data_IF_875237108024
#
_entry.id   IF_875237108024
#
_cell.length_a   1.000
_cell.length_b   1.000
_cell.length_c   1.000
_cell.angle_alpha   90.00
_cell.angle_beta   90.00
_cell.angle_gamma   90.00
#
_symmetry.space_group_name_H-M   'P 1'
#
loop_
_entity.id
_entity.type
_entity.pdbx_description
1 polymer ?
#
# COMPACT_ATOMS: atom_id res chain seq x y z
N UNK A 1 -49.26 26.00 -0.26
CA UNK A 1 -49.40 25.19 0.17
C UNK A 1 -49.28 23.27 -0.44
N UNK A 2 -48.03 23.26 -0.15
CA UNK A 2 -47.29 22.25 -1.11
C UNK A 2 -46.97 20.89 0.00
N UNK A 3 -47.75 19.83 0.01
CA UNK A 3 -47.77 18.69 1.18
C UNK A 3 -46.17 18.33 0.32
N UNK A 4 -45.45 17.99 1.33
CA UNK A 4 -43.95 17.28 0.62
C UNK A 4 -44.36 15.68 1.00
N UNK A 5 -44.53 14.58 0.27
CA UNK A 5 -44.19 13.00 0.49
C UNK A 5 -42.56 12.64 0.18
N UNK A 6 -42.36 12.85 1.09
CA UNK A 6 -41.09 11.95 0.94
C UNK A 6 -40.57 10.38 0.87
N UNK A 7 -40.10 9.83 0.00
CA UNK A 7 -39.89 8.35 0.09
C UNK A 7 -38.63 8.20 -0.96
N UNK A 8 -37.72 7.68 0.03
CA UNK A 8 -37.06 6.31 -0.13
C UNK A 8 -35.49 6.44 -1.03
N UNK A 9 -34.35 6.81 -0.09
CA UNK A 9 -32.76 6.59 -0.63
C UNK A 9 -33.15 5.60 -1.71
N UNK A 10 -32.38 6.27 -2.91
CA UNK A 10 -32.30 4.92 -3.91
C UNK A 10 -31.20 6.19 -4.88
N UNK A 11 -30.04 5.57 -4.60
CA UNK A 11 -28.60 5.66 -5.56
C UNK A 11 -28.97 7.15 -6.27
N UNK A 12 -28.38 8.32 -5.50
CA UNK A 12 -28.13 9.83 -6.13
C UNK A 12 -27.56 9.33 -7.95
N UNK A 13 -28.48 9.21 -8.79
CA UNK A 13 -27.91 9.22 -10.14
C UNK A 13 -28.79 11.03 -10.37
N UNK A 14 -27.87 11.74 -9.87
CA UNK A 14 -28.58 12.99 -10.44
C UNK A 14 -28.55 13.09 -11.99
N UNK A 15 -29.54 12.91 -12.72
CA UNK A 15 -30.15 13.48 -14.00
C UNK A 15 -30.89 15.09 -14.01
N UNK A 16 -29.59 15.84 -14.74
CA UNK A 16 -30.48 16.55 -15.43
C UNK A 16 -31.10 17.25 -16.21
N UNK A 17 -32.20 16.86 -15.65
CA UNK A 17 -33.43 16.81 -17.32
C UNK A 17 -32.97 17.94 -17.42
N UNK A 18 -32.64 18.71 -18.39
CA UNK A 18 -32.89 19.63 -18.94
C UNK A 18 -33.79 19.57 -20.19
N UNK A 19 -34.91 19.92 -20.44
CA UNK A 19 -36.19 19.41 -21.61
C UNK A 19 -35.57 20.21 -22.72
N UNK A 20 -35.17 19.63 -23.92
CA UNK A 20 -34.67 19.98 -25.28
C UNK A 20 -35.76 20.68 -25.84
N UNK A 21 -35.31 21.61 -26.64
CA UNK A 21 -36.22 22.43 -27.83
C UNK A 21 -36.06 21.68 -29.10
N UNK A 22 -37.15 21.78 -29.70
CA UNK A 22 -37.43 20.47 -30.80
C UNK A 22 -36.32 21.19 -31.80
N UNK A 23 -35.33 20.61 -32.39
CA UNK A 23 -34.51 20.62 -33.54
C UNK A 23 -32.94 20.94 -33.02
N UNK A 24 -32.21 20.55 -31.84
CA UNK A 24 -31.26 19.97 -31.76
C UNK A 24 -30.55 18.22 -31.77
N UNK A 25 -29.88 18.07 -32.67
CA UNK A 25 -29.27 16.55 -32.59
C UNK A 25 -27.85 16.59 -31.54
N UNK A 26 -28.86 16.58 -30.56
CA UNK A 26 -27.62 16.05 -29.26
C UNK A 26 -27.10 15.21 -29.22
N UNK A 27 -25.78 14.99 -29.81
CA UNK A 27 -24.92 13.87 -29.62
C UNK A 27 -24.57 13.76 -27.81
N UNK A 28 -25.34 12.48 -27.45
CA UNK A 28 -25.27 12.48 -26.17
C UNK A 28 -23.69 12.09 -25.99
N UNK A 29 -23.04 12.19 -25.80
CA UNK A 29 -21.70 12.07 -25.49
C UNK A 29 -21.74 11.59 -24.31
N UNK A 30 -22.17 10.12 -24.32
CA UNK A 30 -21.54 9.30 -23.00
C UNK A 30 -20.02 9.29 -22.56
N UNK A 31 -20.14 10.22 -21.94
CA UNK A 31 -19.03 10.80 -20.54
C UNK A 31 -19.11 9.53 -19.56
N UNK A 32 -18.48 8.54 -19.91
CA UNK A 32 -18.11 7.25 -19.40
C UNK A 32 -17.03 7.99 -18.18
N UNK A 33 -17.48 7.76 -16.96
CA UNK A 33 -16.40 8.51 -15.58
C UNK A 33 -15.29 7.66 -15.81
N UNK A 34 -13.97 8.55 -16.00
CA UNK A 34 -12.83 7.75 -16.09
C UNK A 34 -12.52 7.01 -14.50
N UNK A 35 -12.31 6.03 -14.80
CA UNK A 35 -12.51 4.88 -13.86
C UNK A 35 -11.17 5.55 -12.72
N UNK A 36 -11.63 6.12 -11.61
CA UNK A 36 -10.48 6.62 -10.52
C UNK A 36 -9.76 5.48 -10.10
N UNK A 37 -8.26 4.92 -10.99
CA UNK A 37 -7.86 4.03 -10.37
C UNK A 37 -7.30 4.16 -8.97
N UNK A 38 -7.45 4.02 -8.13
CA UNK A 38 -7.14 3.79 -6.46
C UNK A 38 -5.75 3.71 -6.41
N UNK A 39 -5.00 4.56 -6.18
CA UNK A 39 -3.84 4.54 -6.22
C UNK A 39 -3.74 3.27 -4.89
N UNK A 40 -2.56 2.72 -5.07
CA UNK A 40 -2.18 1.30 -4.46
C UNK A 40 -1.52 1.99 -3.62
N UNK A 41 -1.80 1.73 -2.21
CA UNK A 41 -1.30 1.53 -1.28
C UNK A 41 -0.70 -0.11 0.14
N UNK A 42 0.31 0.19 0.36
CA UNK A 42 0.55 -1.06 0.96
C UNK A 42 0.82 -0.78 2.66
N UNK A 43 0.14 -1.35 4.00
CA UNK A 43 0.20 -1.07 4.60
C UNK A 43 1.66 -2.03 5.33
N UNK A 44 2.82 -1.98 6.68
CA UNK A 44 3.50 -2.49 6.12
C UNK A 44 4.79 -1.57 7.27
N UNK A 45 5.96 -2.69 7.36
CA UNK A 45 7.21 -2.31 7.97
C UNK A 45 8.41 -2.20 6.97
N UNK A 46 8.79 -0.92 6.91
CA UNK A 46 9.56 -0.74 5.49
C UNK A 46 11.22 -0.63 6.75
N UNK A 47 11.86 -1.37 5.87
CA UNK A 47 13.82 -1.43 6.05
C UNK A 47 14.40 -1.01 5.10
N UNK A 48 15.06 0.72 6.18
CA UNK A 48 16.10 0.75 4.95
C UNK A 48 17.21 -0.11 4.33
N UNK A 49 17.99 0.37 3.29
CA UNK A 49 19.46 -0.29 3.19
C UNK A 49 20.58 -0.51 3.99
N UNK A 50 20.46 0.29 4.56
CA UNK A 50 21.69 0.82 5.67
C UNK A 50 20.82 -0.18 7.51
N UNK A 51 19.40 -0.14 8.01
CA UNK A 51 19.04 -1.05 8.43
C UNK A 51 19.25 -2.79 7.95
N UNK A 52 18.97 -3.02 7.14
CA UNK A 52 19.23 -4.45 6.58
C UNK A 52 20.89 -4.67 6.14
N UNK A 53 21.65 -4.07 6.53
CA UNK A 53 23.10 -3.73 6.26
C UNK A 53 23.78 -4.37 7.68
N UNK A 54 22.59 -3.41 8.61
CA UNK A 54 23.49 -3.48 10.13
C UNK A 54 23.00 -4.56 10.73
N UNK A 55 21.52 -5.10 10.40
CA UNK A 55 21.13 -6.32 10.80
C UNK A 55 22.22 -7.94 10.24
N UNK A 56 22.19 -7.13 8.90
CA UNK A 56 22.95 -8.62 8.22
C UNK A 56 24.42 -9.20 9.02
N UNK A 57 25.24 -7.58 9.40
CA UNK A 57 26.47 -7.77 10.02
C UNK A 57 26.19 -8.39 11.48
N UNK A 58 25.28 -7.81 12.25
CA UNK A 58 25.30 -8.44 13.48
C UNK A 58 24.69 -10.26 13.22
N UNK A 59 24.29 -10.69 12.51
CA UNK A 59 23.87 -12.25 12.40
C UNK A 59 24.98 -12.98 10.94
N UNK A 60 25.47 -12.17 10.35
CA UNK A 60 26.47 -13.20 8.63
C UNK A 60 27.63 -12.76 9.14
N UNK A 61 27.96 -12.04 10.58
CA UNK A 61 29.45 -11.18 10.51
C UNK A 61 29.70 -9.85 9.57
N UNK A 62 30.36 -9.14 10.50
CA UNK A 62 31.23 -7.52 10.42
C UNK A 62 31.87 -7.53 9.09
N UNK A 63 31.86 -6.90 8.02
CA UNK A 63 32.55 -6.34 6.85
C UNK A 63 32.46 -5.13 6.80
N UNK A 64 33.60 -4.79 5.55
CA UNK A 64 33.93 -3.62 4.90
C UNK A 64 33.43 -3.60 3.12
N UNK A 65 33.19 -5.06 2.99
CA UNK A 65 33.40 -5.12 1.42
C UNK A 65 31.62 -4.81 0.92
N UNK A 66 31.67 -4.01 -0.16
CA UNK A 66 30.89 -3.46 -0.59
C UNK A 66 29.21 -4.64 -1.60
N UNK A 67 30.38 -5.43 -2.20
CA UNK A 67 29.46 -6.59 -2.61
C UNK A 67 28.63 -7.49 -1.75
N UNK A 68 29.48 -8.11 -0.69
CA UNK A 68 29.19 -8.72 0.49
C UNK A 68 28.05 -8.18 1.50
N UNK A 69 27.81 -6.34 1.74
CA UNK A 69 26.94 -5.99 2.07
C UNK A 69 26.23 -5.43 1.48
N UNK A 70 26.02 -5.71 -0.27
CA UNK A 70 24.82 -5.52 -1.08
C UNK A 70 24.06 -6.88 -0.87
N UNK A 71 24.87 -8.24 -0.70
CA UNK A 71 24.16 -9.55 -0.32
C UNK A 71 23.91 -9.73 1.13
N UNK A 72 24.17 -9.11 2.03
CA UNK A 72 23.24 -8.73 3.46
C UNK A 72 22.10 -8.40 3.04
N UNK A 73 21.86 -7.27 2.20
CA UNK A 73 20.19 -6.43 2.08
C UNK A 73 19.38 -8.20 1.58
N UNK A 74 19.76 -8.75 0.61
CA UNK A 74 18.65 -9.68 0.03
C UNK A 74 18.89 -10.75 1.09
N UNK A 75 19.84 -11.13 1.71
CA UNK A 75 19.72 -12.53 2.78
C UNK A 75 19.14 -11.91 4.13
N UNK A 76 19.22 -10.86 4.77
CA UNK A 76 18.57 -10.28 5.65
C UNK A 76 17.08 -10.12 5.45
N UNK A 77 16.63 -10.10 4.15
CA UNK A 77 14.75 -10.10 4.43
C UNK A 77 14.67 -11.51 4.17
N UNK A 78 15.31 -12.58 3.87
CA UNK A 78 13.95 -13.55 3.94
C UNK A 78 14.07 -14.41 5.21
N UNK A 79 15.20 -14.46 6.27
CA UNK A 79 14.53 -14.30 7.82
C UNK A 79 13.36 -13.26 8.36
N UNK A 80 13.68 -12.13 7.62
CA UNK A 80 12.89 -11.42 8.49
C UNK A 80 11.17 -11.63 7.37
N UNK A 81 11.41 -11.60 6.38
CA UNK A 81 10.09 -12.09 5.71
C UNK A 81 9.63 -13.86 6.56
N UNK A 82 10.30 -14.38 6.74
CA UNK A 82 9.91 -15.72 7.41
C UNK A 82 9.37 -15.64 8.76
N UNK A 83 9.93 -15.12 9.71
CA UNK A 83 9.45 -14.69 11.09
C UNK A 83 8.17 -14.10 11.07
N UNK A 84 7.97 -12.71 10.01
CA UNK A 84 6.65 -12.35 9.70
C UNK A 84 5.55 -13.41 9.00
N UNK A 85 5.91 -13.83 8.36
CA UNK A 85 5.07 -14.56 7.06
C UNK A 85 4.18 -15.75 8.32
N UNK A 86 5.12 -16.60 9.30
CA UNK A 86 4.35 -17.17 10.24
C UNK A 86 3.41 -16.99 11.29
N UNK A 87 3.65 -15.59 11.69
CA UNK A 87 2.61 -15.00 12.06
C UNK A 87 1.55 -14.49 11.46
N UNK A 88 1.79 -14.15 10.46
CA UNK A 88 0.57 -13.73 9.32
C UNK A 88 0.96 -14.10 7.71
N UNK A 89 0.16 -14.60 7.65
CA UNK A 89 0.31 -15.48 5.95
C UNK A 89 0.25 -14.80 5.04
N UNK A 90 -0.68 -13.48 5.06
CA UNK A 90 -0.97 -12.62 4.00
C UNK A 90 0.26 -11.59 3.67
N UNK A 91 1.89 -12.06 4.69
CA UNK A 91 2.68 -11.00 4.58
C UNK A 91 2.95 -11.47 2.88
N UNK A 92 3.83 -10.26 1.92
CA UNK A 92 4.59 -9.97 1.10
C UNK A 92 5.79 -8.75 0.89
N UNK A 93 6.65 -9.16 0.39
CA UNK A 93 7.71 -8.17 0.10
C UNK A 93 7.56 -7.64 -1.01
N UNK A 94 7.55 -5.98 -0.81
CA UNK A 94 7.41 -4.99 -1.88
C UNK A 94 8.77 -3.83 -1.82
N UNK A 95 9.38 -3.36 -3.22
CA UNK A 95 9.86 -2.29 -2.20
C UNK A 95 9.39 -1.22 -2.32
N UNK A 96 9.58 0.21 -1.68
CA UNK A 96 9.06 1.42 -1.71
C UNK A 96 9.62 2.23 -2.27
N UNK A 97 8.95 2.85 -2.86
CA UNK A 97 10.40 4.38 -3.52
C UNK A 97 9.62 5.33 -3.37
N UNK A 98 10.79 6.47 -2.83
CA UNK A 98 10.35 7.81 -1.86
C UNK A 98 10.87 8.56 -2.54
N UNK A 99 10.22 9.41 -3.72
CA UNK A 99 10.90 10.50 -5.04
C UNK A 99 11.24 11.89 -3.90
N UNK A 100 12.14 11.98 -3.61
CA UNK A 100 12.55 13.08 -2.99
C UNK A 100 12.88 14.24 -3.90
N UNK A 101 12.81 13.81 -5.72
CA UNK A 101 13.02 14.77 -6.71
C UNK A 101 12.91 13.84 -8.11
N UNK A 102 13.01 14.63 -9.08
CA UNK A 102 12.83 14.16 -10.17
C UNK A 102 14.20 12.88 -10.72
N UNK A 103 14.76 12.98 -10.02
CA UNK A 103 16.26 12.13 -10.42
C UNK A 103 16.25 11.56 -8.78
N UNK A 104 15.53 11.83 -7.88
CA UNK A 104 16.41 11.12 -6.19
C UNK A 104 15.51 10.62 -6.26
N UNK A 105 15.54 9.37 -5.57
CA UNK A 105 14.66 8.01 -4.89
C UNK A 105 15.41 7.51 -4.14
N UNK A 106 14.72 7.42 -2.78
CA UNK A 106 15.25 6.35 -2.20
C UNK A 106 14.03 5.25 -1.59
N UNK A 107 14.56 4.06 -1.49
CA UNK A 107 14.36 2.85 -1.80
C UNK A 107 14.38 1.96 -0.37
N UNK A 108 13.15 0.99 -0.23
CA UNK A 108 12.90 0.68 1.36
C UNK A 108 12.28 -0.47 0.91
N UNK A 109 12.84 -1.71 1.42
CA UNK A 109 12.21 -2.89 1.63
C UNK A 109 10.89 -2.94 2.13
N UNK A 110 9.65 -3.21 2.05
CA UNK A 110 8.53 -3.42 2.82
C UNK A 110 8.15 -4.95 3.21
N UNK A 111 7.97 -5.37 4.38
CA UNK A 111 6.98 -6.47 4.96
C UNK A 111 5.82 -5.63 4.81
N UNK A 112 4.75 -6.01 3.82
CA UNK A 112 3.84 -5.55 3.68
C UNK A 112 2.62 -6.69 4.23
N UNK A 113 1.62 -6.27 5.08
CA UNK A 113 0.37 -7.17 5.71
C UNK A 113 -0.76 -6.76 5.23
N UNK A 114 -0.50 -5.67 4.67
CA UNK A 114 -1.94 -5.30 4.20
C UNK A 114 -2.09 -4.07 2.81
N UNK A 115 -2.80 -4.00 2.26
CA UNK A 115 -2.80 -3.40 0.87
C UNK A 115 -4.43 -3.00 0.91
N UNK A 116 -4.56 -1.92 0.35
CA UNK A 116 -5.82 -1.09 0.03
C UNK A 116 -6.53 -1.26 -1.39
N UNK A 117 -5.91 -2.07 -2.22
CA UNK A 117 -6.75 -2.85 -3.44
C UNK A 117 -7.27 -3.93 -3.06
N UNK A 118 -6.43 -5.31 -2.61
CA UNK A 118 -7.41 -5.97 -2.64
C UNK A 118 -8.16 -6.26 -1.68
N UNK A 119 -9.63 -6.73 -2.05
CA UNK A 119 -10.33 -6.92 -0.63
C UNK A 119 -9.76 -7.97 0.66
N UNK A 120 -9.32 -8.54 -0.25
CA UNK A 120 -8.83 -9.90 1.37
C UNK A 120 -7.74 -9.44 1.72
N UNK A 121 -6.98 -8.25 1.48
CA UNK A 121 -5.98 -7.91 2.29
C UNK A 121 -6.11 -6.56 2.72
N UNK A 122 -7.25 -6.09 2.42
CA UNK A 122 -7.72 -4.22 2.58
C UNK A 122 -7.85 -4.56 4.37
N UNK A 123 -7.75 -5.53 4.82
CA UNK A 123 -7.95 -5.35 6.80
C UNK A 123 -6.55 -5.26 7.07
N UNK A 124 -5.94 -4.65 7.93
CA UNK A 124 -4.98 -4.82 8.74
C UNK A 124 -5.03 -5.88 9.58
N UNK A 125 -3.58 -6.73 10.40
CA UNK A 125 -3.28 -7.68 10.57
C UNK A 125 -4.09 -6.74 12.56
N UNK A 126 -4.78 -7.61 13.54
CA UNK A 126 -5.29 -7.26 14.75
C UNK A 126 -3.70 -6.73 15.19
N UNK A 127 -4.34 -5.43 16.40
CA UNK A 127 -3.06 -4.68 17.07
C UNK A 127 -2.13 -5.96 17.74
N UNK A 128 -2.68 -7.16 18.35
CA UNK A 128 -1.81 -8.31 19.10
C UNK A 128 -1.10 -9.19 18.39
N UNK A 129 -1.68 -9.21 16.87
CA UNK A 129 -1.01 -9.73 15.82
C UNK A 129 0.23 -8.96 16.03
N UNK A 130 0.35 -7.89 15.81
CA UNK A 130 1.09 -6.46 15.16
C UNK A 130 2.05 -6.84 16.52
N UNK A 131 2.06 -6.68 17.44
CA UNK A 131 2.82 -6.52 19.03
C UNK A 131 4.04 -7.96 18.53
N UNK A 132 3.31 -9.11 18.17
CA UNK A 132 4.34 -9.92 18.17
C UNK A 132 5.07 -10.37 16.83
N UNK A 133 5.11 -8.98 15.82
CA UNK A 133 4.95 -9.06 14.18
C UNK A 133 6.78 -8.45 14.98
N UNK A 134 6.35 -7.21 15.77
CA UNK A 134 7.25 -6.19 16.24
C UNK A 134 8.42 -6.88 17.20
N UNK A 135 7.81 -8.00 18.33
CA UNK A 135 8.38 -8.92 18.65
C UNK A 135 9.51 -9.57 18.14
N UNK A 136 8.87 -10.72 17.22
CA UNK A 136 9.77 -11.28 16.23
C UNK A 136 10.63 -10.94 15.28
N UNK A 137 10.39 -9.21 14.98
CA UNK A 137 11.27 -8.85 13.79
C UNK A 137 12.28 -8.18 14.94
N UNK A 138 12.38 -7.84 16.12
CA UNK A 138 13.32 -7.11 17.51
C UNK A 138 12.70 -5.64 16.60
N UNK A 139 11.50 -5.00 16.65
CA UNK A 139 11.35 -3.68 16.32
C UNK A 139 10.75 -2.79 16.93
N UNK A 140 10.31 -1.88 17.08
CA UNK A 140 9.89 -0.91 18.19
C UNK A 140 8.56 0.04 17.44
N UNK A 141 9.09 0.14 15.96
CA UNK A 141 8.21 1.08 15.07
C UNK A 141 6.62 0.47 14.46
N UNK A 142 6.17 1.01 14.55
CA UNK A 142 4.60 0.91 14.01
C UNK A 142 5.23 0.68 12.54
N UNK A 143 4.05 0.31 11.73
CA UNK A 143 3.30 -0.21 10.09
C UNK A 143 3.08 0.92 10.27
N UNK A 144 3.00 1.31 8.73
CA UNK A 144 2.52 2.43 8.04
C UNK A 144 2.39 2.02 6.79
N UNK A 145 1.10 3.26 6.62
CA UNK A 145 0.79 2.87 4.47
C UNK A 145 1.51 3.55 3.82
N UNK A 146 1.95 3.07 3.42
CA UNK A 146 3.37 3.33 2.32
C UNK A 146 2.22 3.44 0.81
N UNK A 147 2.71 4.82 -0.07
CA UNK A 147 2.33 4.44 -1.31
C UNK A 147 2.80 3.97 -1.92
N UNK A 148 2.46 2.81 -2.76
CA UNK A 148 3.12 1.81 -3.60
C UNK A 148 2.83 2.74 -5.25
N UNK A 149 4.43 2.94 -5.85
CA UNK A 149 4.00 3.08 -7.19
C UNK A 149 4.78 1.96 -7.96
N UNK A 150 3.66 0.86 -8.66
CA UNK A 150 3.95 -0.29 -8.98
C UNK A 150 4.74 -0.85 -10.25
N UNK A 151 5.39 -0.96 -10.35
CA UNK A 151 5.88 -1.13 -12.00
C UNK A 151 4.56 -1.43 -13.02
#
# INVERSE_FOLDING_TARGET
MFVFAVFGMANSTTTSIVLPAPDSSIQQRQVVPKRHVLRRMIYGFTFSHKELVEWGQQHFGETDDKEVLRQYVRRSMGPLFTRCYCLWRRTTRHIVTYHSGPRRHEEDWCLTLADNISRDTAMPPAKEVIDKIKEALEITRDPEWHRFYGD
#
